data_IF_188307927320
#
_entry.id   IF_188307927320
#
_cell.length_a   1.000
_cell.length_b   1.000
_cell.length_c   1.000
_cell.angle_alpha   90.00
_cell.angle_beta   90.00
_cell.angle_gamma   90.00
#
_symmetry.space_group_name_H-M   'P 1'
#
loop_
_entity.id
_entity.type
_entity.pdbx_description
1 polymer ?
#
# COMPACT_ATOMS: atom_id res chain seq x y z
N UNK A 1 5.89 -25.13 -24.03
CA UNK A 1 6.98 -24.98 -23.01
C UNK A 1 5.99 -23.87 -21.86
N UNK A 2 5.33 -24.83 -20.32
CA UNK A 2 4.80 -23.65 -19.73
C UNK A 2 5.86 -22.62 -18.67
N UNK A 3 5.72 -21.62 -18.98
CA UNK A 3 6.81 -20.51 -18.29
C UNK A 3 6.55 -20.35 -17.36
N UNK A 4 7.42 -20.74 -16.27
CA UNK A 4 7.20 -20.73 -14.64
C UNK A 4 6.70 -19.34 -14.47
N UNK A 5 5.52 -19.21 -13.67
CA UNK A 5 5.14 -17.96 -12.82
C UNK A 5 5.77 -17.85 -11.81
N UNK A 6 6.38 -17.07 -11.90
CA UNK A 6 7.15 -15.70 -11.17
C UNK A 6 5.63 -15.02 -10.49
N UNK A 7 5.75 -15.32 -9.10
CA UNK A 7 5.12 -14.76 -8.03
C UNK A 7 6.08 -13.58 -6.97
N UNK A 8 5.50 -12.74 -6.64
CA UNK A 8 5.76 -11.91 -5.37
C UNK A 8 5.53 -12.11 -4.11
N UNK A 9 6.30 -12.21 -2.83
CA UNK A 9 5.96 -12.70 -1.60
C UNK A 9 6.50 -11.57 -0.43
N UNK A 10 6.23 -11.60 0.87
CA UNK A 10 6.37 -10.90 1.71
C UNK A 10 6.58 -11.87 2.33
N UNK A 11 8.23 -11.36 3.25
CA UNK A 11 8.36 -12.42 4.44
C UNK A 11 7.56 -12.10 5.22
N UNK A 12 6.57 -12.91 6.01
CA UNK A 12 6.06 -12.82 7.26
C UNK A 12 6.22 -12.99 8.55
N UNK A 13 7.39 -13.45 8.63
CA UNK A 13 7.89 -14.09 9.75
C UNK A 13 9.87 -14.44 9.53
N UNK A 14 10.52 -14.54 10.53
CA UNK A 14 12.06 -14.74 10.90
C UNK A 14 12.80 -15.98 10.15
N UNK A 15 12.90 -16.63 9.24
CA UNK A 15 13.38 -17.75 8.75
C UNK A 15 14.76 -17.94 7.88
N UNK A 16 13.78 -17.05 6.22
CA UNK A 16 14.65 -17.98 5.39
C UNK A 16 14.79 -15.64 4.94
N UNK A 17 14.39 -15.00 5.30
CA UNK A 17 14.58 -13.60 4.68
C UNK A 17 14.37 -12.72 6.15
N UNK A 18 14.50 -11.11 5.92
CA UNK A 18 14.03 -10.58 6.78
C UNK A 18 12.55 -9.82 6.79
N UNK A 19 11.75 -10.06 8.47
CA UNK A 19 10.06 -9.23 8.08
C UNK A 19 10.23 -8.49 7.37
N UNK A 20 9.32 -8.39 6.47
CA UNK A 20 8.84 -6.92 5.44
C UNK A 20 9.86 -7.50 3.94
N UNK A 21 10.93 -7.90 3.57
CA UNK A 21 11.33 -8.41 2.48
C UNK A 21 10.24 -9.33 1.59
N UNK A 22 10.39 -8.16 0.17
CA UNK A 22 9.92 -8.94 -0.74
C UNK A 22 10.78 -9.41 -1.61
N UNK A 23 10.30 -10.82 -1.86
CA UNK A 23 11.20 -11.86 -2.79
C UNK A 23 10.29 -12.01 -3.86
N UNK A 24 11.13 -12.69 -5.36
CA UNK A 24 10.05 -13.07 -6.31
C UNK A 24 10.34 -14.60 -5.82
N UNK A 25 9.19 -15.40 -5.78
CA UNK A 25 8.80 -16.94 -5.46
C UNK A 25 7.98 -17.16 -6.67
N UNK A 26 9.42 -18.31 -6.97
CA UNK A 26 8.56 -19.69 -8.20
C UNK A 26 8.06 -20.72 -7.56
N UNK A 27 6.84 -20.88 -7.89
CA UNK A 27 5.68 -21.80 -7.01
C UNK A 27 5.47 -21.43 -5.98
N UNK A 28 4.89 -22.27 -4.81
CA UNK A 28 3.78 -21.76 -3.17
C UNK A 28 4.83 -20.79 -2.47
N UNK A 29 4.11 -20.23 -2.09
CA UNK A 29 4.84 -19.45 -0.82
C UNK A 29 4.88 -19.54 0.18
N UNK A 30 4.11 -21.07 0.31
CA UNK A 30 4.96 -21.84 1.41
C UNK A 30 4.08 -20.98 2.84
N UNK A 31 4.69 -21.12 4.42
CA UNK A 31 3.95 -20.62 5.23
C UNK A 31 4.55 -19.30 5.76
N UNK A 32 6.17 -19.02 5.08
CA UNK A 32 6.38 -18.10 5.56
C UNK A 32 6.47 -16.68 4.81
N UNK A 33 5.96 -16.79 3.59
CA UNK A 33 5.72 -15.64 2.69
C UNK A 33 3.86 -15.37 2.35
N UNK A 34 3.39 -14.27 2.02
CA UNK A 34 2.54 -13.76 2.09
C UNK A 34 2.49 -13.15 0.40
N UNK A 35 1.74 -13.63 -0.05
CA UNK A 35 1.15 -12.86 -1.48
C UNK A 35 1.11 -11.19 -1.29
N UNK A 36 1.72 -10.79 -2.32
CA UNK A 36 1.29 -9.05 -2.71
C UNK A 36 0.37 -9.00 -3.77
N UNK A 37 -0.55 -9.29 -2.92
CA UNK A 37 -1.86 -9.33 -3.70
C UNK A 37 -3.23 -7.81 -3.08
N UNK A 38 -2.32 -7.13 -2.59
CA UNK A 38 -3.47 -6.06 -2.00
C UNK A 38 -4.22 -6.34 -0.91
N UNK A 39 -4.30 -7.80 -0.21
CA UNK A 39 -5.18 -8.17 0.42
C UNK A 39 -4.94 -7.53 2.26
N UNK A 40 -6.26 -7.33 3.30
CA UNK A 40 -5.81 -7.51 4.49
C UNK A 40 -5.14 -8.14 5.43
N UNK A 41 -4.76 -8.44 6.43
CA UNK A 41 -4.15 -9.47 7.25
C UNK A 41 -3.67 -8.26 8.53
N UNK A 42 -3.75 -9.48 9.70
CA UNK A 42 -4.54 -9.28 10.78
C UNK A 42 -3.17 -8.38 11.27
N UNK A 43 -3.18 -7.36 12.02
CA UNK A 43 -1.55 -7.27 13.05
C UNK A 43 -1.49 -7.80 14.42
N UNK A 44 -2.41 -8.85 14.47
CA UNK A 44 -2.31 -9.52 15.96
C UNK A 44 -1.75 -11.25 15.59
N UNK A 45 -1.74 -11.71 13.65
CA UNK A 45 -1.32 -12.75 13.80
C UNK A 45 -0.10 -12.86 13.13
N UNK A 46 0.20 -11.36 12.32
CA UNK A 46 1.35 -10.89 11.99
C UNK A 46 1.98 -9.75 12.89
N UNK A 47 2.72 -9.62 14.24
CA UNK A 47 3.09 -8.34 14.05
C UNK A 47 4.02 -7.54 14.32
N UNK A 48 5.59 -8.29 13.68
CA UNK A 48 6.45 -8.16 13.47
C UNK A 48 5.93 -7.04 11.52
N UNK A 49 5.27 -8.10 10.70
CA UNK A 49 5.13 -7.56 10.36
C UNK A 49 4.74 -6.05 9.78
N UNK A 50 3.72 -5.89 11.04
CA UNK A 50 2.75 -4.95 10.81
C UNK A 50 3.58 -3.55 11.35
N UNK A 51 4.89 -3.99 12.29
CA UNK A 51 5.70 -2.93 12.68
C UNK A 51 6.77 -2.33 11.38
N UNK A 52 6.68 -3.16 10.32
CA UNK A 52 7.81 -3.18 8.87
C UNK A 52 6.94 -1.84 7.96
N UNK A 53 5.54 -2.67 8.04
CA UNK A 53 4.69 -2.02 6.74
C UNK A 53 3.48 -1.16 7.49
N UNK A 54 3.29 -1.51 8.75
CA UNK A 54 2.49 -0.59 9.44
C UNK A 54 1.06 0.02 8.55
N UNK A 55 0.37 0.90 8.90
CA UNK A 55 -0.69 1.27 7.71
C UNK A 55 -0.30 1.56 6.47
N UNK A 56 0.96 1.93 5.84
CA UNK A 56 1.50 2.27 4.58
C UNK A 56 0.38 2.36 2.86
N UNK A 57 -0.45 1.00 3.45
CA UNK A 57 -0.78 0.72 2.35
C UNK A 57 -2.48 0.92 2.35
N UNK A 58 -2.84 1.18 3.62
CA UNK A 58 -3.99 1.73 3.72
C UNK A 58 -3.75 2.19 4.78
N UNK A 59 -3.75 3.98 5.14
CA UNK A 59 -3.79 4.65 6.01
C UNK A 59 -4.69 4.83 6.42
N UNK A 60 -5.08 5.19 7.85
CA UNK A 60 -6.47 5.56 8.63
C UNK A 60 -7.30 7.17 7.66
N UNK A 61 -6.33 7.94 6.99
CA UNK A 61 -6.60 9.13 6.45
C UNK A 61 -6.10 9.23 5.08
N UNK A 62 -6.71 9.33 4.37
CA UNK A 62 -6.66 9.74 2.84
C UNK A 62 -6.83 11.31 2.90
N UNK A 63 -5.74 11.52 2.08
CA UNK A 63 -5.99 13.25 1.62
C UNK A 63 -5.80 13.29 -0.24
N UNK A 64 -7.21 13.78 -0.11
CA UNK A 64 -7.56 14.53 -1.63
C UNK A 64 -7.09 15.31 -1.76
N UNK A 65 -6.45 15.75 -3.41
CA UNK A 65 -6.16 17.32 -3.54
C UNK A 65 -7.62 17.82 -4.04
N UNK A 66 -7.70 18.89 -3.79
CA UNK A 66 -9.23 19.95 -3.86
C UNK A 66 -9.19 20.04 -4.95
N UNK A 67 -9.95 20.11 -6.10
CA UNK A 67 -9.86 20.56 -7.44
C UNK A 67 -9.58 22.03 -7.75
N UNK A 68 -9.01 22.36 -8.36
CA UNK A 68 -8.74 23.82 -8.64
C UNK A 68 -10.11 24.23 -8.88
N UNK A 69 -10.79 25.13 -8.14
CA UNK A 69 -11.75 25.60 -8.20
C UNK A 69 -11.74 27.06 -8.95
N UNK A 70 -12.70 27.93 -9.05
CA UNK A 70 -13.09 29.23 -10.52
C UNK A 70 -11.75 30.27 -9.87
N UNK A 71 -11.55 30.49 -8.31
CA UNK A 71 -10.46 31.57 -7.72
C UNK A 71 -8.98 30.78 -8.11
N UNK A 72 -8.94 29.95 -8.15
CA UNK A 72 -7.41 29.46 -8.33
C UNK A 72 -7.10 29.40 -10.28
N UNK A 73 -7.76 29.32 -10.79
CA UNK A 73 -7.95 29.43 -12.06
C UNK A 73 -7.91 30.94 -12.47
N UNK A 74 -8.62 31.80 -11.82
CA UNK A 74 -8.22 33.47 -11.86
C UNK A 74 -6.79 33.85 -11.36
N UNK A 75 -6.35 32.90 -10.34
CA UNK A 75 -4.73 33.43 -9.56
C UNK A 75 -3.75 32.51 -10.73
N UNK A 76 -4.20 31.87 -10.96
CA UNK A 76 -3.24 31.34 -12.36
C UNK A 76 -3.15 32.15 -13.79
N UNK A 77 -4.12 32.90 -13.87
CA UNK A 77 -4.48 33.80 -15.10
C UNK A 77 -3.52 35.02 -14.60
N UNK A 78 -3.31 35.91 -13.00
CA UNK A 78 -2.74 36.74 -13.11
C UNK A 78 -1.64 36.41 -12.67
N UNK A 79 -1.20 35.44 -12.87
CA UNK A 79 0.42 34.76 -12.64
C UNK A 79 0.83 34.39 -11.24
N UNK A 80 -0.19 34.35 -10.71
CA UNK A 80 0.03 33.40 -9.11
C UNK A 80 0.12 32.34 -8.98
N UNK A 81 1.36 32.01 -8.41
CA UNK A 81 0.94 30.11 -8.04
C UNK A 81 -0.32 29.66 -7.28
N UNK A 82 -0.91 28.80 -7.65
CA UNK A 82 -1.91 28.05 -7.07
C UNK A 82 -1.36 27.24 -5.76
N UNK A 83 -2.15 27.55 -4.60
CA UNK A 83 -1.66 26.40 -3.58
C UNK A 83 -2.59 25.37 -3.47
N UNK A 84 -1.73 23.97 -3.68
CA UNK A 84 -2.69 22.64 -3.57
C UNK A 84 -2.90 22.50 -2.24
N UNK A 85 -4.48 22.70 -1.68
CA UNK A 85 -4.87 22.19 -1.18
C UNK A 85 -5.69 20.77 -1.09
N UNK A 86 -5.47 20.39 0.07
CA UNK A 86 -5.94 18.89 0.49
C UNK A 86 -6.97 19.07 1.64
N UNK A 87 -8.14 17.73 1.27
CA UNK A 87 -9.48 17.35 2.39
C UNK A 87 -8.92 16.33 3.44
N UNK A 88 -8.38 16.51 3.97
CA UNK A 88 -8.26 14.89 5.13
C UNK A 88 -9.47 14.47 5.17
N UNK A 89 -9.55 13.80 4.71
CA UNK A 89 -11.00 12.33 5.13
C UNK A 89 -10.71 10.76 5.41
N UNK A 90 -11.38 10.25 6.29
CA UNK A 90 -11.11 8.64 6.68
C UNK A 90 -11.42 8.06 6.06
N UNK A 91 -10.43 6.79 6.06
CA UNK A 91 -10.60 5.96 4.17
C UNK A 91 -11.14 4.81 4.89
N UNK A 92 -12.59 4.38 3.85
CA UNK A 92 -13.30 3.73 4.17
C UNK A 92 -12.85 2.18 4.22
N UNK A 93 -11.52 2.03 3.55
CA UNK A 93 -11.37 0.41 3.55
C UNK A 93 -10.27 0.09 5.09
N UNK A 94 -10.13 1.27 5.70
CA UNK A 94 -9.20 0.82 6.92
C UNK A 94 -9.80 0.01 7.96
N UNK A 95 -8.96 -0.57 8.50
CA UNK A 95 -10.03 -1.69 9.28
C UNK A 95 -8.83 -1.68 10.54
N UNK A 96 -9.23 -1.17 11.45
CA UNK A 96 -8.48 -1.51 12.96
C UNK A 96 -8.32 -2.82 13.48
N UNK A 97 -7.06 -2.87 13.55
CA UNK A 97 -6.66 -4.46 13.77
C UNK A 97 -5.85 -4.94 12.77
N UNK A 98 -6.18 -4.35 11.23
CA UNK A 98 -5.52 -5.07 10.30
C UNK A 98 -4.72 -4.09 9.05
N UNK A 99 -3.66 -4.38 8.69
CA UNK A 99 -2.99 -3.84 7.52
C UNK A 99 -2.84 -4.34 6.45
N UNK A 100 -3.03 -3.22 5.09
CA UNK A 100 -2.78 -4.24 4.02
C UNK A 100 -1.30 -4.01 3.57
N UNK A 101 -1.24 -4.91 2.46
CA UNK A 101 0.04 -5.49 1.82
C UNK A 101 -0.21 -5.10 0.70
N UNK A 102 1.19 -4.69 0.25
CA UNK A 102 1.03 -3.99 -1.33
C UNK A 102 0.31 -5.23 -2.78
N UNK A 103 -0.07 -4.49 -3.38
CA UNK A 103 -0.97 -5.16 -4.32
C UNK A 103 0.40 -4.94 -5.66
N UNK A 104 0.94 -5.84 -5.96
CA UNK A 104 2.21 -5.65 -7.24
C UNK A 104 1.56 -6.54 -8.67
N UNK A 105 0.27 -6.74 -8.56
CA UNK A 105 -0.24 -6.92 -9.93
C UNK A 105 -1.06 -5.62 -10.56
N UNK A 106 -1.20 -4.58 -10.03
CA UNK A 106 -1.83 -3.30 -10.43
C UNK A 106 -0.64 -2.63 -10.98
N UNK A 107 0.91 -3.39 -11.30
CA UNK A 107 1.62 -2.71 -11.55
C UNK A 107 2.31 -3.44 -12.87
N UNK A 108 2.02 -4.42 -13.93
CA UNK A 108 1.67 -4.93 -15.21
C UNK A 108 0.74 -4.65 -16.03
#
# INVERSE_FOLDING_TARGET
>A
MSGAQINYGICAREGVGRVGMVIPIAGDFGDNYLPLAGQHVSASEYPELFQVVGNRYCPPIIRDEVPAGMIERIRRWVGLTPRKKYVERDNPDYRRGFFRLPDMRAQS
#
